data_IF_613900353764
#
_entry.id   IF_613900353764
#
_cell.length_a   1.000
_cell.length_b   1.000
_cell.length_c   1.000
_cell.angle_alpha   90.00
_cell.angle_beta   90.00
_cell.angle_gamma   90.00
#
_symmetry.space_group_name_H-M   'P 1'
#
loop_
_entity.id
_entity.type
_entity.pdbx_description
1 polymer ?
#
# COMPACT_ATOMS: atom_id res chain seq x y z
N UNK A 1 -19.48 -23.89 12.23
CA UNK A 1 -19.22 -22.63 10.75
C UNK A 1 -17.67 -22.31 11.38
N UNK A 2 -16.96 -22.75 10.57
CA UNK A 2 -15.39 -22.52 10.74
C UNK A 2 -15.26 -20.83 10.02
N UNK A 3 -14.91 -19.93 10.98
CA UNK A 3 -14.21 -18.56 10.50
C UNK A 3 -13.22 -19.04 9.55
N UNK A 4 -13.22 -18.42 8.61
CA UNK A 4 -11.60 -18.55 7.87
C UNK A 4 -10.59 -17.96 8.60
N UNK A 5 -9.25 -18.40 8.92
CA UNK A 5 -9.04 -17.91 9.78
C UNK A 5 -8.09 -16.34 9.68
N UNK A 6 -8.35 -15.73 8.60
CA UNK A 6 -7.62 -14.29 8.16
C UNK A 6 -8.21 -13.36 8.44
N UNK A 7 -7.75 -12.43 9.37
CA UNK A 7 -8.34 -11.39 9.95
C UNK A 7 -8.56 -11.26 11.49
N UNK A 8 -8.48 -11.99 11.74
CA UNK A 8 -9.03 -12.60 13.25
C UNK A 8 -7.91 -12.32 14.00
N UNK A 9 -6.80 -11.86 13.63
CA UNK A 9 -5.69 -11.29 14.75
C UNK A 9 -6.08 -10.80 15.66
N UNK A 10 -6.01 -11.13 17.06
CA UNK A 10 -6.01 -10.46 18.09
C UNK A 10 -5.02 -9.47 18.15
N UNK A 11 -5.70 -8.47 18.30
CA UNK A 11 -5.00 -7.42 17.98
C UNK A 11 -4.09 -7.30 19.99
N UNK A 12 -3.27 -8.46 20.12
CA UNK A 12 -2.85 -7.91 21.39
C UNK A 12 -1.67 -6.83 20.89
N UNK A 13 -2.68 -5.77 21.85
CA UNK A 13 -2.01 -4.61 22.23
C UNK A 13 -0.12 -4.33 22.95
N UNK A 14 0.52 -5.17 21.81
CA UNK A 14 1.58 -4.90 21.96
C UNK A 14 2.31 -3.43 22.49
N UNK A 15 3.03 -3.50 23.25
CA UNK A 15 3.89 -2.01 23.43
C UNK A 15 5.19 -1.61 22.34
N UNK A 16 4.17 -1.11 21.54
CA UNK A 16 5.37 -0.56 20.75
C UNK A 16 6.26 0.01 20.94
N UNK A 17 7.33 -0.54 20.69
CA UNK A 17 8.89 0.56 20.63
C UNK A 17 8.49 1.17 19.83
N UNK A 18 9.00 2.62 19.71
CA UNK A 18 8.36 4.17 18.78
C UNK A 18 9.84 3.47 17.86
N UNK A 19 9.24 2.75 16.84
CA UNK A 19 9.96 2.58 15.56
C UNK A 19 8.82 3.49 15.02
N UNK A 20 9.28 5.32 14.62
CA UNK A 20 9.19 5.75 13.65
C UNK A 20 9.44 5.09 12.22
N UNK A 21 8.85 4.43 12.24
CA UNK A 21 8.93 3.19 10.56
C UNK A 21 8.06 4.81 9.60
N UNK A 22 9.38 5.60 9.28
CA UNK A 22 8.74 6.94 8.37
C UNK A 22 8.80 5.84 6.93
N UNK A 23 8.69 4.53 6.78
CA UNK A 23 8.20 4.37 5.47
C UNK A 23 6.95 5.21 4.88
N UNK A 24 8.08 5.53 3.25
CA UNK A 24 7.10 6.39 2.48
C UNK A 24 5.75 5.54 1.88
N UNK A 25 4.41 5.81 1.87
CA UNK A 25 3.68 5.41 1.07
C UNK A 25 4.22 4.81 -0.14
N UNK A 26 3.74 3.47 -0.49
CA UNK A 26 3.92 2.65 -1.98
C UNK A 26 2.74 3.41 -2.99
N UNK A 27 3.14 3.70 -3.84
CA UNK A 27 2.42 4.35 -4.75
C UNK A 27 1.70 5.32 -4.82
N UNK A 28 0.20 4.95 -5.72
CA UNK A 28 -0.78 6.19 -5.50
C UNK A 28 -2.25 6.14 -4.34
N UNK A 29 -1.59 6.70 -3.19
CA UNK A 29 -3.07 7.24 -2.50
C UNK A 29 -4.42 6.93 -2.89
N UNK A 30 -5.49 6.20 -2.70
CA UNK A 30 -6.47 5.86 -3.22
C UNK A 30 -7.59 7.20 -1.86
N UNK A 31 -8.35 8.46 -2.66
CA UNK A 31 -9.47 9.02 -1.96
C UNK A 31 -10.36 8.78 -2.21
N UNK A 32 -11.55 8.75 -1.49
CA UNK A 32 -12.96 8.78 -1.44
C UNK A 32 -13.59 9.30 -0.59
N UNK A 33 -14.03 10.38 -1.51
CA UNK A 33 -15.81 11.26 -0.28
C UNK A 33 -16.40 10.33 0.90
N UNK A 34 -16.40 10.49 1.77
CA UNK A 34 -17.30 10.30 2.64
C UNK A 34 -18.99 11.30 2.48
N UNK A 35 -19.46 10.46 2.01
CA UNK A 35 -21.38 10.77 2.01
C UNK A 35 -22.32 10.17 2.61
N UNK A 36 -22.70 11.28 3.09
CA UNK A 36 -24.35 11.33 3.58
C UNK A 36 -25.00 10.55 3.02
N UNK A 37 -26.76 10.02 3.37
CA UNK A 37 -27.79 9.47 2.85
C UNK A 37 -28.27 10.67 1.51
N UNK A 38 -28.34 11.56 1.46
CA UNK A 38 -28.42 12.77 0.81
C UNK A 38 -27.23 12.69 -0.57
N UNK A 39 -26.59 12.29 -0.65
CA UNK A 39 -25.16 12.32 -1.23
C UNK A 39 -24.38 13.51 -1.15
N UNK A 40 -24.45 13.98 0.63
CA UNK A 40 -23.62 15.20 0.33
C UNK A 40 -22.19 15.20 1.46
N UNK A 41 -21.21 15.36 0.47
CA UNK A 41 -20.25 15.14 0.92
C UNK A 41 -19.37 15.95 1.85
N UNK A 42 -19.10 15.43 2.73
CA UNK A 42 -18.72 15.66 4.21
C UNK A 42 -17.28 15.59 4.75
N UNK A 43 -16.62 15.11 4.00
CA UNK A 43 -15.37 14.73 4.19
C UNK A 43 -14.76 13.70 2.85
N UNK A 44 -13.45 12.82 3.34
CA UNK A 44 -12.71 12.23 2.41
C UNK A 44 -12.50 11.26 3.14
N UNK A 45 -12.06 9.79 2.83
CA UNK A 45 -10.85 8.50 3.20
C UNK A 45 -9.92 9.15 2.26
N UNK A 46 -8.98 8.67 2.86
CA UNK A 46 -7.43 8.46 1.98
C UNK A 46 -7.00 7.05 2.66
N UNK A 47 -7.13 5.89 1.72
CA UNK A 47 -6.50 4.85 1.90
C UNK A 47 -5.15 4.72 0.99
N UNK A 48 -3.33 4.19 1.29
CA UNK A 48 -2.38 4.00 0.94
C UNK A 48 -1.65 2.90 1.91
N UNK A 49 -1.25 2.03 1.53
CA UNK A 49 -0.17 0.96 1.91
C UNK A 49 0.85 1.68 1.82
N UNK A 50 2.56 1.20 3.05
CA UNK A 50 3.86 1.35 3.00
C UNK A 50 4.03 0.04 2.33
N UNK A 51 4.96 -0.75 3.04
CA UNK A 51 5.59 -1.98 2.99
C UNK A 51 5.38 -2.71 4.03
N UNK A 52 5.07 -2.33 4.86
CA UNK A 52 4.88 -2.42 6.49
C UNK A 52 3.24 -2.64 7.23
N UNK A 53 2.48 -1.82 6.56
CA UNK A 53 1.63 -0.69 7.02
C UNK A 53 0.84 -0.55 5.95
N UNK A 54 -0.65 -0.52 6.53
CA UNK A 54 -1.82 -0.15 6.15
C UNK A 54 -2.21 1.27 6.38
N UNK A 55 -2.44 2.04 6.15
CA UNK A 55 -3.23 3.97 6.85
C UNK A 55 -3.68 4.30 5.71
N UNK A 56 -4.61 4.74 6.98
CA UNK A 56 -6.02 5.28 6.85
C UNK A 56 -6.15 6.51 7.47
N UNK A 57 -6.52 7.33 6.91
CA UNK A 57 -6.41 8.96 6.71
C UNK A 57 -8.18 9.55 6.67
N UNK A 58 -8.94 10.19 7.34
CA UNK A 58 -10.15 10.44 7.23
C UNK A 58 -10.12 12.00 7.75
N UNK A 59 -11.08 12.70 6.65
CA UNK A 59 -10.85 13.82 6.86
C UNK A 59 -12.21 14.56 6.64
N UNK A 60 -12.47 15.43 7.11
CA UNK A 60 -13.64 16.28 7.30
C UNK A 60 -13.82 17.52 6.45
N UNK A 61 -14.74 17.88 5.76
CA UNK A 61 -14.60 19.21 4.85
C UNK A 61 -15.18 20.05 5.84
N UNK A 62 -14.94 21.20 5.25
CA UNK A 62 -15.53 22.89 6.36
C UNK A 62 -16.40 22.86 7.15
N UNK A 63 -16.60 22.98 8.02
CA UNK A 63 -17.54 23.21 9.53
C UNK A 63 -18.02 21.94 10.09
N UNK A 64 -17.50 20.48 9.56
CA UNK A 64 -17.73 19.41 9.94
C UNK A 64 -17.31 18.82 10.68
N UNK A 65 -17.04 18.18 11.50
CA UNK A 65 -16.11 17.59 12.76
C UNK A 65 -16.76 15.94 12.91
N UNK A 66 -15.54 15.23 13.22
CA UNK A 66 -15.92 13.50 13.54
C UNK A 66 -16.25 13.71 15.17
N UNK A 67 -17.79 12.74 15.09
CA UNK A 67 -17.96 12.63 16.45
C UNK A 67 -17.63 11.11 17.04
N UNK A 68 -17.64 9.93 15.95
CA UNK A 68 -16.82 8.32 16.12
C UNK A 68 -17.11 8.08 14.51
N UNK A 69 -16.12 7.15 14.60
CA UNK A 69 -15.87 6.63 13.84
C UNK A 69 -15.26 4.96 13.73
N UNK A 70 -16.25 4.74 12.95
CA UNK A 70 -16.16 3.13 12.97
C UNK A 70 -15.83 2.35 11.73
N UNK A 71 -14.83 1.33 10.91
CA UNK A 71 -14.21 0.53 10.44
C UNK A 71 -14.35 -0.56 10.04
N UNK A 72 -14.35 -1.48 8.81
CA UNK A 72 -13.85 -2.78 8.44
C UNK A 72 -13.00 -2.79 7.41
N UNK A 73 -12.19 -3.58 7.07
CA UNK A 73 -11.46 -3.93 6.08
C UNK A 73 -11.38 -5.88 5.92
N UNK A 74 -11.72 -6.23 4.76
CA UNK A 74 -11.14 -7.44 4.81
C UNK A 74 -11.39 -8.09 3.37
N UNK A 75 -10.60 -9.41 2.68
CA UNK A 75 -10.69 -9.37 1.65
C UNK A 75 -11.44 -9.78 0.64
N UNK A 76 -13.31 -9.64 1.32
CA UNK A 76 -14.67 -10.09 0.28
C UNK A 76 -15.19 -9.15 1.62
N UNK A 77 -16.35 -8.42 0.54
CA UNK A 77 -17.34 -7.82 1.51
C UNK A 77 -18.12 -9.11 2.37
N UNK A 78 -18.19 -9.81 2.57
CA UNK A 78 -18.70 -11.25 3.86
C UNK A 78 -17.59 -11.14 4.93
N UNK A 79 -16.56 -10.75 4.80
CA UNK A 79 -15.15 -10.50 6.46
C UNK A 79 -16.11 -9.29 6.42
N UNK A 80 -16.79 -8.39 6.02
CA UNK A 80 -17.18 -7.60 7.05
C UNK A 80 -18.33 -7.62 7.61
N UNK A 81 -18.44 -7.32 9.13
CA UNK A 81 -19.46 -7.86 9.69
C UNK A 81 -20.61 -7.06 9.68
N UNK A 82 -22.14 -8.05 9.02
CA UNK A 82 -23.17 -7.39 8.29
C UNK A 82 -24.16 -8.50 9.17
N UNK A 83 -25.57 -8.52 8.89
CA UNK A 83 -26.74 -9.14 9.01
C UNK A 83 -26.85 -10.39 8.11
N UNK A 84 -27.50 -11.37 8.10
CA UNK A 84 -27.84 -12.60 7.19
C UNK A 84 -28.17 -12.18 5.91
N UNK A 85 -29.04 -10.79 5.47
CA UNK A 85 -29.47 -10.18 4.57
C UNK A 85 -28.87 -9.15 4.24
N UNK A 86 -27.53 -8.87 4.14
CA UNK A 86 -26.34 -8.12 3.90
C UNK A 86 -26.12 -6.75 4.09
N UNK A 87 -27.60 -6.60 5.20
CA UNK A 87 -26.88 -5.06 6.19
C UNK A 87 -25.73 -5.11 6.75
N UNK A 88 -25.17 -4.08 6.79
CA UNK A 88 -23.33 -3.64 7.50
C UNK A 88 -23.67 -3.41 9.02
N UNK A 89 -23.39 -3.77 9.81
CA UNK A 89 -23.91 -3.85 11.09
C UNK A 89 -22.59 -2.92 12.05
N UNK A 90 -22.38 -1.36 11.28
CA UNK A 90 -21.59 -0.23 12.09
C UNK A 90 -20.93 -0.62 13.42
N UNK A 91 -22.18 -0.80 14.42
CA UNK A 91 -21.77 -1.16 16.00
C UNK A 91 -20.68 -2.59 16.13
N UNK A 92 -20.84 -3.27 15.21
CA UNK A 92 -19.90 -4.31 15.21
C UNK A 92 -18.58 -3.91 14.27
N UNK A 93 -18.42 -3.09 13.84
CA UNK A 93 -16.93 -3.46 12.98
C UNK A 93 -15.63 -3.03 13.79
N UNK A 94 -14.73 -3.71 13.98
CA UNK A 94 -13.57 -4.36 14.33
C UNK A 94 -13.11 -2.36 15.00
N UNK A 95 -12.88 -1.70 13.59
CA UNK A 95 -11.54 -0.70 14.54
C UNK A 95 -12.57 0.29 14.33
N UNK A 96 -13.18 1.21 16.01
CA UNK A 96 -13.62 2.02 16.47
C UNK A 96 -13.24 2.95 16.71
N UNK A 97 -13.92 4.11 17.31
CA UNK A 97 -13.31 5.07 18.18
C UNK A 97 -14.38 6.15 18.16
N UNK A 98 -14.25 6.88 19.58
CA UNK A 98 -14.94 8.10 19.76
C UNK A 98 -13.83 9.49 19.26
N UNK A 99 -13.77 10.25 18.86
CA UNK A 99 -13.46 11.42 18.10
C UNK A 99 -12.99 12.33 19.30
N UNK A 100 -12.02 12.84 19.57
CA UNK A 100 -11.69 13.98 20.03
C UNK A 100 -12.68 14.97 19.76
N UNK A 101 -13.12 15.84 20.57
CA UNK A 101 -14.40 17.52 20.35
C UNK A 101 -13.38 18.02 19.37
N UNK A 102 -14.38 18.57 18.41
CA UNK A 102 -13.75 19.22 17.31
C UNK A 102 -12.75 18.62 16.19
N UNK A 103 -12.50 16.83 16.57
CA UNK A 103 -11.40 16.58 15.48
C UNK A 103 -12.25 16.63 13.94
N UNK A 104 -11.29 17.09 13.08
CA UNK A 104 -11.39 17.17 11.50
C UNK A 104 -10.54 16.45 10.82
N UNK A 105 -10.01 15.70 11.53
CA UNK A 105 -8.96 14.48 11.09
C UNK A 105 -8.56 13.53 12.01
N UNK A 106 -8.48 11.71 11.30
CA UNK A 106 -8.27 11.03 12.00
C UNK A 106 -7.21 9.66 10.89
N UNK A 107 -6.50 9.89 11.93
CA UNK A 107 -5.42 8.53 11.02
C UNK A 107 -5.21 7.38 11.92
N UNK A 108 -5.47 6.26 10.74
CA UNK A 108 -4.85 4.40 11.62
C UNK A 108 -3.93 4.32 10.51
N UNK A 109 -3.33 3.37 11.62
CA UNK A 109 -1.65 2.65 10.67
C UNK A 109 -2.27 1.29 11.42
N UNK A 110 -2.27 -0.11 10.34
CA UNK A 110 -2.41 -1.13 10.85
C UNK A 110 -0.85 -2.37 10.09
N UNK A 111 -0.76 -3.05 10.86
CA UNK A 111 0.40 -3.82 10.13
C UNK A 111 -0.42 -4.92 8.18
N UNK A 112 0.06 -4.02 7.82
CA UNK A 112 0.27 -5.36 6.57
C UNK A 112 0.73 -6.63 6.72
N UNK A 113 -0.59 -7.55 6.38
CA UNK A 113 -0.30 -8.84 6.37
C UNK A 113 -0.83 -10.22 5.68
N UNK A 114 -0.80 -8.91 4.59
CA UNK A 114 -1.37 -9.13 3.01
C UNK A 114 -0.23 -8.55 1.67
N UNK A 115 -0.31 -10.24 0.61
CA UNK A 115 0.67 -9.48 -0.03
C UNK A 115 0.46 -8.56 -1.11
N UNK A 116 1.23 -7.34 -1.71
CA UNK A 116 1.24 -7.02 -2.90
C UNK A 116 -0.07 -7.74 -3.63
N UNK A 117 -1.02 -6.62 -4.80
CA UNK A 117 -1.97 -7.31 -5.45
C UNK A 117 -3.49 -7.65 -4.91
N UNK A 118 -3.23 -8.01 -3.19
CA UNK A 118 -4.58 -8.62 -2.89
C UNK A 118 -5.46 -7.02 -2.78
N UNK A 119 -6.56 -7.30 -3.37
CA UNK A 119 -7.85 -6.35 -3.14
C UNK A 119 -8.33 -6.99 -1.70
N UNK A 120 -8.06 -5.48 -1.15
CA UNK A 120 -9.30 -5.22 0.28
C UNK A 120 -10.71 -4.40 -0.32
N UNK A 121 -11.63 -5.20 0.82
CA UNK A 121 -13.10 -4.45 0.96
C UNK A 121 -12.88 -3.68 1.99
N UNK A 122 -13.04 -2.22 1.77
CA UNK A 122 -13.35 -1.23 3.07
C UNK A 122 -15.23 -1.36 3.14
N UNK A 123 -15.36 -1.09 4.88
CA UNK A 123 -16.93 -0.34 4.99
C UNK A 123 -16.23 0.48 6.12
N UNK A 124 -16.57 2.28 5.51
CA UNK A 124 -16.16 2.92 6.33
C UNK A 124 -17.23 4.02 6.22
N UNK A 125 -17.74 4.07 8.68
CA UNK A 125 -19.01 4.95 8.73
C UNK A 125 -18.57 5.80 9.59
N UNK A 126 -18.75 6.98 9.57
CA UNK A 126 -18.82 8.25 10.49
C UNK A 126 -19.75 8.89 10.87
N UNK A 127 -19.93 9.00 11.75
CA UNK A 127 -20.89 9.93 12.86
C UNK A 127 -20.26 11.47 12.45
N UNK A 128 -20.97 12.36 11.76
CA UNK A 128 -20.06 13.79 11.93
C UNK A 128 -21.37 14.99 12.00
N UNK A 129 -20.71 15.76 12.99
CA UNK A 129 -21.41 16.73 12.98
C UNK A 129 -21.19 18.44 12.59
N UNK A 130 -21.75 19.39 11.85
CA UNK A 130 -22.07 20.15 11.44
C UNK A 130 -22.15 21.17 12.55
N UNK A 131 -21.58 22.49 12.60
CA UNK A 131 -21.58 23.44 13.61
C UNK A 131 -21.67 24.77 12.33
N UNK A 132 -22.90 25.27 12.13
CA UNK A 132 -22.64 26.66 11.48
C UNK A 132 -21.91 27.38 12.05
N UNK A 133 -21.58 28.77 11.41
CA UNK A 133 -20.53 29.96 11.47
C UNK A 133 -21.72 30.58 12.93
N UNK A 134 -21.21 30.97 13.59
CA UNK A 134 -22.31 31.58 14.38
C UNK A 134 -22.19 32.89 13.70
N UNK A 135 -23.22 33.57 13.05
CA UNK A 135 -23.81 35.14 12.73
C UNK A 135 -23.52 35.77 13.43
N UNK A 136 -22.50 36.69 13.99
CA UNK A 136 -21.64 37.75 14.90
C UNK A 136 -22.75 38.43 15.14
N UNK A 137 -23.81 38.70 13.94
CA UNK A 137 -24.94 40.02 14.12
C UNK A 137 -26.16 39.54 15.55
N UNK A 138 -26.50 38.40 15.67
CA UNK A 138 -27.19 37.83 17.11
C UNK A 138 -26.75 38.20 18.16
N UNK A 139 -26.83 39.28 18.82
CA UNK A 139 -26.62 39.53 20.39
C UNK A 139 -26.76 38.36 21.31
N UNK A 140 -25.94 37.68 21.96
CA UNK A 140 -26.34 36.23 22.60
C UNK A 140 -27.36 37.30 23.99
N UNK A 141 -28.40 36.20 23.41
CA UNK A 141 -29.72 36.05 24.62
C UNK A 141 -29.16 35.66 25.93
N UNK A 142 -28.55 36.37 26.83
CA UNK A 142 -28.02 35.42 28.66
C UNK A 142 -29.20 34.89 29.09
N UNK A 143 -30.31 34.32 28.42
CA UNK A 143 -31.29 33.61 29.32
C UNK A 143 -31.60 32.15 28.42
N UNK A 144 -30.36 31.68 27.58
CA UNK A 144 -30.67 30.67 26.67
C UNK A 144 -29.53 29.74 26.69
N UNK A 145 -29.00 29.41 28.31
CA UNK A 145 -28.01 28.19 28.24
C UNK A 145 -28.56 27.09 28.05
N UNK A 146 -28.87 26.65 26.58
CA UNK A 146 -29.68 25.24 26.95
C UNK A 146 -29.79 24.78 25.36
N UNK A 147 -29.24 24.14 24.68
CA UNK A 147 -29.63 23.32 23.51
C UNK A 147 -28.34 23.68 22.20
N UNK A 148 -27.61 23.39 21.79
CA UNK A 148 -26.96 23.73 20.55
C UNK A 148 -27.54 23.36 19.61
N UNK A 149 -28.97 24.03 19.86
CA UNK A 149 -29.98 23.61 18.55
C UNK A 149 -29.78 24.14 16.88
N UNK A 150 -28.39 24.49 16.79
CA UNK A 150 -28.43 24.33 15.63
C UNK A 150 -27.05 23.43 14.94
N UNK A 151 -26.66 22.27 15.37
CA UNK A 151 -25.98 21.25 15.40
C UNK A 151 -26.65 19.92 14.69
N UNK A 152 -26.16 19.86 13.12
CA UNK A 152 -26.61 18.94 12.17
C UNK A 152 -25.81 18.00 12.64
N UNK A 153 -26.17 16.98 13.24
CA UNK A 153 -25.85 15.36 13.15
C UNK A 153 -25.52 14.46 12.17
N UNK A 154 -25.23 13.91 11.30
CA UNK A 154 -25.01 13.06 10.05
C UNK A 154 -23.73 11.88 10.24
N UNK A 155 -24.80 10.35 9.40
CA UNK A 155 -24.21 8.93 9.28
C UNK A 155 -23.60 9.26 7.71
N UNK A 156 -22.37 9.46 7.79
CA UNK A 156 -21.48 9.09 6.62
C UNK A 156 -21.13 7.62 6.17
N UNK A 157 -20.61 7.54 4.90
CA UNK A 157 -19.87 6.44 4.21
C UNK A 157 -18.87 6.63 3.04
N UNK A 158 -17.62 6.15 3.59
CA UNK A 158 -16.98 5.81 2.07
C UNK A 158 -17.78 5.52 0.65
N UNK A 159 -17.61 6.68 -0.16
CA UNK A 159 -18.32 6.09 -1.38
C UNK A 159 -17.85 4.59 -2.34
N UNK A 160 -18.81 4.13 -2.59
CA UNK A 160 -18.60 3.23 -3.35
C UNK A 160 -20.04 2.39 -3.71
N UNK A 161 -19.86 0.87 -3.79
CA UNK A 161 -21.20 0.09 -3.75
C UNK A 161 -21.64 -0.46 -2.47
N UNK A 162 -23.18 0.29 -2.55
CA UNK A 162 -24.23 -0.23 -2.01
C UNK A 162 -23.63 -1.58 -1.41
N UNK A 163 -24.18 -1.35 0.20
CA UNK A 163 -24.40 -2.64 0.70
C UNK A 163 -25.79 -3.10 -0.04
N UNK A 164 -26.09 -4.43 -0.03
CA UNK A 164 -27.39 -4.58 0.31
C UNK A 164 -28.39 -4.54 1.57
N UNK A 165 -29.91 -3.31 0.79
CA UNK A 165 -31.33 -3.60 2.08
C UNK A 165 -30.92 -2.41 2.77
N UNK A 166 -29.44 -1.45 3.00
CA UNK A 166 -29.55 -0.28 3.48
C UNK A 166 -28.91 0.86 2.73
N UNK A 167 -29.63 1.75 2.75
CA UNK A 167 -29.88 3.40 1.70
C UNK A 167 -28.31 3.64 2.47
N UNK A 168 -28.14 4.28 1.41
CA UNK A 168 -26.74 4.99 1.90
C UNK A 168 -25.40 4.23 2.47
N UNK A 169 -25.32 3.18 3.09
CA UNK A 169 -24.18 2.40 3.21
C UNK A 169 -23.39 1.78 1.90
N UNK A 170 -22.09 2.20 2.35
CA UNK A 170 -21.57 1.45 1.03
C UNK A 170 -20.15 0.84 1.18
N UNK A 171 -19.46 -0.18 0.49
CA UNK A 171 -18.13 -0.16 0.82
C UNK A 171 -17.14 0.03 -0.91
N UNK A 172 -16.10 0.10 -1.14
CA UNK A 172 -15.10 -0.09 -1.85
C UNK A 172 -13.93 -0.74 -1.81
N UNK A 173 -12.95 -0.71 -2.40
CA UNK A 173 -11.85 -1.46 -2.59
C UNK A 173 -11.29 -0.68 -2.76
N UNK A 174 -9.34 -1.02 -2.21
CA UNK A 174 -8.03 -0.91 -2.54
C UNK A 174 -7.52 -1.89 -2.69
N UNK A 175 -6.79 -2.13 -3.65
CA UNK A 175 -5.42 -3.15 -4.11
C UNK A 175 -4.19 -2.46 -3.32
N UNK A 176 -3.62 -3.52 -2.85
CA UNK A 176 -2.44 -3.14 -2.22
C UNK A 176 -1.41 -2.97 -3.12
N UNK A 177 -0.48 -2.39 -2.94
CA UNK A 177 0.28 -1.85 -3.73
C UNK A 177 1.79 -1.85 -3.32
N UNK A 178 2.40 -2.87 -4.29
CA UNK A 178 4.01 -3.26 -4.61
C UNK A 178 4.89 -2.03 -4.24
N UNK A 179 5.78 -1.69 -3.60
CA UNK A 179 6.93 -1.07 -3.77
C UNK A 179 7.22 -0.89 -5.05
N UNK A 180 7.30 0.28 -5.55
CA UNK A 180 8.44 0.20 -7.18
C UNK A 180 9.72 -0.26 -7.19
N UNK A 181 10.64 -1.24 -7.86
CA UNK A 181 11.58 -1.48 -8.19
C UNK A 181 11.95 -0.45 -7.67
N UNK A 182 13.64 -0.72 -7.07
CA UNK A 182 14.32 0.39 -6.79
C UNK A 182 14.93 0.94 -7.85
N UNK A 183 15.01 2.33 -8.60
CA UNK A 183 15.65 2.16 -9.72
C UNK A 183 16.34 1.94 -10.20
N UNK A 184 17.08 1.24 -11.18
CA UNK A 184 18.36 0.61 -11.90
C UNK A 184 19.32 1.82 -11.88
N UNK A 185 18.64 2.69 -12.36
CA UNK A 185 18.90 3.88 -13.53
C UNK A 185 19.93 4.61 -13.00
N UNK A 186 21.54 4.64 -13.68
CA UNK A 186 22.39 5.24 -13.10
C UNK A 186 23.22 3.87 -12.53
N UNK A 187 22.83 2.94 -11.87
CA UNK A 187 22.94 1.59 -11.28
C UNK A 187 23.82 1.09 -12.17
N UNK A 188 23.38 0.26 -13.23
CA UNK A 188 24.22 -0.44 -14.39
C UNK A 188 25.58 0.34 -15.42
N UNK A 189 25.82 -0.22 -15.66
CA UNK A 189 27.15 0.63 -16.64
C UNK A 189 27.14 -0.70 -17.73
N UNK A 190 27.12 -0.66 -18.94
CA UNK A 190 27.33 -1.41 -20.16
C UNK A 190 29.27 -1.10 -20.40
N UNK A 191 29.45 -2.50 -20.71
CA UNK A 191 30.89 -2.51 -21.22
C UNK A 191 30.79 -3.05 -22.79
N UNK A 192 31.99 -2.54 -23.43
CA UNK A 192 31.93 -3.15 -25.06
C UNK A 192 33.10 -4.74 -24.44
N UNK A 193 32.82 -5.36 -25.49
CA UNK A 193 33.21 -6.95 -25.45
C UNK A 193 34.67 -6.34 -25.22
N UNK A 194 35.40 -5.23 -26.07
CA UNK A 194 36.97 -5.43 -26.01
C UNK A 194 36.91 -4.85 -24.10
N UNK A 195 36.34 -4.27 -23.76
CA UNK A 195 36.50 -4.02 -22.15
C UNK A 195 36.40 -4.78 -21.27
N UNK A 196 35.77 -5.98 -21.84
CA UNK A 196 36.29 -7.08 -20.66
C UNK A 196 37.43 -7.63 -20.64
N UNK A 197 38.24 -7.93 -21.84
CA UNK A 197 39.29 -8.43 -22.36
C UNK A 197 40.59 -7.85 -22.29
N UNK A 198 40.48 -6.27 -22.18
CA UNK A 198 41.79 -5.39 -21.92
C UNK A 198 42.67 -5.90 -20.95
N UNK A 199 43.61 -5.62 -21.31
CA UNK A 199 44.75 -5.49 -20.23
C UNK A 199 45.29 -4.46 -19.73
N UNK A 200 44.85 -3.04 -20.23
CA UNK A 200 44.93 -1.68 -19.68
C UNK A 200 43.79 -1.98 -18.23
N UNK A 201 44.25 -1.08 -17.31
CA UNK A 201 43.59 -1.02 -15.87
C UNK A 201 42.19 -0.23 -16.25
N UNK A 202 41.10 -1.12 -17.27
CA UNK A 202 40.04 -0.56 -17.59
C UNK A 202 39.37 -1.49 -16.31
N UNK A 203 38.56 -0.61 -15.82
CA UNK A 203 37.58 -1.21 -14.40
C UNK A 203 36.90 -1.98 -14.99
N UNK A 204 36.10 -2.78 -16.05
CA UNK A 204 35.16 -4.34 -16.42
C UNK A 204 36.35 -5.43 -15.87
N UNK A 205 37.51 -5.52 -16.87
CA UNK A 205 38.31 -6.64 -16.66
C UNK A 205 38.89 -7.11 -15.18
N UNK A 206 39.11 -6.04 -14.05
CA UNK A 206 39.23 -5.70 -13.08
C UNK A 206 38.11 -6.12 -12.09
N UNK A 207 37.08 -5.78 -12.60
CA UNK A 207 35.78 -6.11 -11.63
C UNK A 207 35.41 -7.88 -12.09
N UNK A 208 35.59 -7.92 -13.27
CA UNK A 208 35.04 -9.44 -13.91
C UNK A 208 36.02 -10.35 -12.71
N UNK A 209 37.48 -10.02 -12.78
CA UNK A 209 38.53 -11.21 -11.92
C UNK A 209 38.29 -11.12 -10.57
N UNK A 210 37.83 -9.87 -9.78
CA UNK A 210 37.67 -9.82 -8.78
C UNK A 210 36.63 -10.52 -7.89
N UNK A 211 35.24 -10.39 -8.21
CA UNK A 211 33.60 -11.05 -8.27
C UNK A 211 33.47 -12.14 -9.03
N UNK A 212 34.00 -12.85 -9.97
CA UNK A 212 33.68 -14.00 -10.77
C UNK A 212 33.34 -15.34 -9.90
N UNK A 213 34.10 -15.73 -9.03
CA UNK A 213 34.48 -16.86 -8.17
C UNK A 213 33.30 -16.76 -6.63
N UNK A 214 32.74 -14.69 -6.72
CA UNK A 214 31.68 -15.00 -5.75
C UNK A 214 30.17 -14.73 -6.92
N UNK A 215 30.02 -14.27 -7.76
CA UNK A 215 28.76 -14.59 -8.23
C UNK A 215 28.54 -15.75 -9.08
N UNK A 216 29.75 -16.47 -9.53
CA UNK A 216 29.68 -18.00 -10.21
C UNK A 216 30.51 -19.16 -9.54
N UNK A 217 30.30 -19.11 -8.26
CA UNK A 217 31.35 -20.40 -7.47
C UNK A 217 31.88 -21.67 -7.70
N UNK A 218 30.43 -22.32 -9.08
CA UNK A 218 30.20 -23.23 -9.91
C UNK A 218 30.61 -22.70 -11.09
N UNK A 219 31.06 -21.65 -11.41
CA UNK A 219 31.28 -21.34 -12.90
C UNK A 219 29.80 -20.48 -13.59
N UNK A 220 30.04 -20.51 -14.60
CA UNK A 220 29.23 -20.01 -15.84
C UNK A 220 28.76 -21.04 -16.85
N UNK A 221 27.00 -21.46 -16.99
CA UNK A 221 27.16 -22.09 -18.30
C UNK A 221 26.49 -21.15 -19.28
N UNK A 222 26.52 -20.90 -20.42
CA UNK A 222 26.38 -20.14 -21.57
C UNK A 222 25.62 -20.88 -22.82
N UNK A 223 24.43 -20.97 -23.36
CA UNK A 223 23.99 -21.98 -23.94
C UNK A 223 22.76 -22.89 -23.95
N UNK A 224 22.51 -23.66 -24.73
CA UNK A 224 20.95 -24.71 -24.86
C UNK A 224 21.70 -26.00 -23.67
N UNK A 225 20.30 -26.08 -23.01
CA UNK A 225 20.93 -27.15 -21.61
C UNK A 225 20.39 -28.55 -22.83
N UNK A 226 20.41 -28.50 -24.19
CA UNK A 226 20.46 -29.73 -25.21
C UNK A 226 21.28 -29.88 -25.47
N UNK A 227 22.29 -28.88 -25.41
CA UNK A 227 24.24 -28.74 -26.28
C UNK A 227 24.28 -27.49 -26.65
N UNK A 228 25.26 -27.20 -27.48
CA UNK A 228 26.03 -25.70 -28.25
C UNK A 228 25.72 -24.95 -26.60
N UNK A 229 26.64 -25.54 -25.82
CA UNK A 229 27.20 -24.82 -24.39
C UNK A 229 28.59 -24.37 -24.32
N UNK A 230 29.09 -23.02 -23.88
CA UNK A 230 30.27 -22.79 -23.32
C UNK A 230 30.34 -23.01 -21.72
N UNK A 231 30.75 -23.41 -21.58
CA UNK A 231 31.27 -23.16 -19.39
C UNK A 231 32.52 -22.51 -19.41
N UNK A 232 32.20 -21.69 -18.48
CA UNK A 232 33.10 -20.96 -17.94
C UNK A 232 33.83 -20.59 -16.26
N UNK A 233 34.74 -21.46 -16.37
CA UNK A 233 35.43 -22.06 -14.53
C UNK A 233 35.88 -20.95 -13.79
N UNK A 234 36.26 -19.70 -14.65
CA UNK A 234 37.53 -18.57 -14.35
C UNK A 234 36.91 -17.23 -14.79
N UNK A 235 37.35 -16.03 -14.39
CA UNK A 235 36.84 -14.85 -15.17
C UNK A 235 37.97 -14.86 -16.08
N UNK A 236 39.60 -16.03 -15.98
CA UNK A 236 40.33 -15.84 -17.40
C UNK A 236 40.17 -16.91 -18.38
N UNK A 237 38.97 -17.46 -18.66
CA UNK A 237 38.42 -18.84 -18.96
C UNK A 237 37.28 -17.40 -19.96
N UNK A 238 37.07 -16.20 -19.50
CA UNK A 238 36.13 -15.29 -20.35
C UNK A 238 37.03 -14.45 -20.84
N UNK A 239 38.24 -14.06 -20.28
CA UNK A 239 38.84 -13.39 -20.99
C UNK A 239 39.62 -13.78 -21.78
N UNK A 240 39.99 -15.40 -21.93
CA UNK A 240 40.09 -16.02 -23.19
C UNK A 240 39.57 -15.87 -24.32
N UNK A 241 38.08 -16.21 -23.67
CA UNK A 241 37.22 -16.44 -24.82
C UNK A 241 36.47 -14.80 -25.21
N UNK A 242 36.75 -13.73 -24.78
CA UNK A 242 36.29 -12.36 -25.48
C UNK A 242 37.00 -11.63 -26.12
N UNK A 243 38.54 -12.20 -26.43
CA UNK A 243 39.43 -11.35 -26.99
C UNK A 243 39.26 -11.41 -28.85
N UNK A 244 38.14 -12.07 -29.43
CA UNK A 244 37.78 -12.12 -30.62
C UNK A 244 37.19 -11.00 -31.16
N UNK A 245 38.08 -10.25 -32.21
CA UNK A 245 37.46 -9.32 -33.03
C UNK A 245 37.07 -9.87 -34.41
N UNK A 246 36.15 -10.02 -34.74
CA UNK A 246 35.55 -10.90 -35.83
C UNK A 246 34.09 -10.75 -35.93
N UNK A 247 33.43 -11.66 -37.23
CA UNK A 247 32.47 -12.18 -37.31
C UNK A 247 31.65 -13.23 -36.19
N UNK A 248 30.87 -13.09 -34.83
CA UNK A 248 30.83 -14.38 -34.29
C UNK A 248 30.51 -16.39 -35.58
N UNK A 249 31.05 -16.52 -34.96
CA UNK A 249 31.06 -18.10 -35.59
C UNK A 249 30.35 -18.92 -34.68
N UNK A 250 29.49 -20.17 -35.62
CA UNK A 250 28.75 -20.72 -34.61
C UNK A 250 29.51 -21.48 -33.65
N UNK A 251 28.98 -22.14 -32.94
CA UNK A 251 28.83 -22.69 -31.84
C UNK A 251 28.94 -24.49 -32.64
N UNK A 252 29.71 -24.93 -32.98
CA UNK A 252 30.12 -26.62 -33.43
C UNK A 252 29.58 -27.48 -32.43
N UNK A 253 29.58 -27.08 -31.14
CA UNK A 253 29.43 -28.39 -29.99
C UNK A 253 29.24 -27.66 -28.73
N UNK A 254 29.89 -28.45 -27.99
CA UNK A 254 29.77 -27.81 -26.29
C UNK A 254 31.51 -27.66 -26.15
N UNK A 255 31.60 -26.21 -25.52
CA UNK A 255 33.10 -26.30 -25.45
C UNK A 255 33.10 -25.71 -23.47
N UNK A 256 34.49 -25.70 -23.07
CA UNK A 256 34.40 -25.81 -21.72
C UNK A 256 36.07 -25.25 -21.51
#
# INVERSE_FOLDING_TARGET
MRFPAILAVVLAILPIACNTDTSAPVGQALDVPLLTDDAMVVGNVNVANSETALMVTLTTSAGWTFEKVRWAVGTELRHIPQTKGGEPIPGRFPLQRHSQAGATRETWRLPLIVEPGTVLTFAVNADVKFKAPKDDKSAPDPAHEGDDENCIVASSWGEGTPFPKMKGAMSFTYTVQASAPPSLEGMYRTHTQEQWSSDTNDKPTGYLAANFAAVFPNGVTLGSTTGFTAVFTSAAAIGTFLPESGAAGSLGGNCV
#
